data_IF_654450171897
#
_entry.id   IF_654450171897
#
_cell.length_a   1.000
_cell.length_b   1.000
_cell.length_c   1.000
_cell.angle_alpha   90.00
_cell.angle_beta   90.00
_cell.angle_gamma   90.00
#
_symmetry.space_group_name_H-M   'P 1'
#
loop_
_entity.id
_entity.type
_entity.pdbx_description
1 polymer ?
#
# COMPACT_ATOMS: atom_id res chain seq x y z
N UNK A 1 -37.10 -11.79 1.41
CA UNK A 1 -36.29 -12.14 0.69
C UNK A 1 -34.90 -11.99 0.99
N UNK A 2 -34.69 -13.46 1.26
CA UNK A 2 -33.38 -13.89 2.11
C UNK A 2 -31.89 -13.48 1.25
N UNK A 3 -31.47 -12.63 2.14
CA UNK A 3 -29.90 -12.15 1.89
C UNK A 3 -28.89 -13.54 1.86
N UNK A 4 -28.72 -13.41 0.38
CA UNK A 4 -27.45 -14.76 -0.02
C UNK A 4 -26.42 -14.37 0.82
N UNK A 5 -25.80 -14.91 2.04
CA UNK A 5 -24.35 -14.73 2.57
C UNK A 5 -23.72 -14.76 1.41
N UNK A 6 -22.61 -14.32 1.19
CA UNK A 6 -21.25 -14.42 0.41
C UNK A 6 -20.74 -15.39 0.78
N UNK A 7 -20.02 -16.43 0.11
CA UNK A 7 -19.30 -17.59 0.40
C UNK A 7 -17.89 -17.55 0.71
N UNK A 8 -17.61 -18.51 1.92
CA UNK A 8 -16.22 -18.03 2.21
C UNK A 8 -15.22 -17.37 1.39
N UNK A 9 -15.13 -18.15 0.38
CA UNK A 9 -14.01 -17.78 -0.94
C UNK A 9 -14.05 -16.25 -1.22
N UNK A 10 -15.16 -16.06 -1.44
CA UNK A 10 -16.18 -14.83 -1.85
C UNK A 10 -15.52 -13.31 -0.61
N UNK A 11 -15.59 -14.03 0.58
CA UNK A 11 -15.45 -13.23 1.59
C UNK A 11 -13.93 -12.84 1.71
N UNK A 12 -13.29 -14.18 1.57
CA UNK A 12 -11.48 -13.97 1.71
C UNK A 12 -10.89 -13.56 0.45
N UNK A 13 -11.28 -13.32 -0.89
CA UNK A 13 -11.10 -12.40 -1.88
C UNK A 13 -11.54 -10.76 -1.41
N UNK A 14 -12.48 -10.57 -0.80
CA UNK A 14 -13.22 -9.08 -0.28
C UNK A 14 -11.92 -8.76 0.77
N UNK A 15 -11.67 -9.78 1.52
CA UNK A 15 -10.70 -9.54 2.90
C UNK A 15 -9.00 -8.80 1.92
N UNK A 16 -8.70 -9.67 0.89
CA UNK A 16 -7.76 -9.63 0.94
C UNK A 16 -7.84 -8.19 -0.06
N UNK A 17 -8.81 -7.58 -1.13
CA UNK A 17 -8.86 -6.34 -1.58
C UNK A 17 -8.82 -5.27 -0.62
N UNK A 18 -9.74 -5.48 0.48
CA UNK A 18 -9.56 -4.53 1.59
C UNK A 18 -8.32 -4.28 1.63
N UNK A 19 -7.71 -5.47 2.04
CA UNK A 19 -6.41 -5.14 2.78
C UNK A 19 -4.95 -4.46 2.40
N UNK A 20 -5.33 -4.96 0.50
CA UNK A 20 -4.54 -4.34 -0.23
C UNK A 20 -4.43 -3.08 -0.20
N UNK A 21 -5.72 -2.38 -0.59
CA UNK A 21 -6.30 -1.48 -0.57
C UNK A 21 -5.45 -0.24 0.71
N UNK A 22 -5.91 -0.81 1.97
CA UNK A 22 -5.50 -0.03 2.85
C UNK A 22 -4.05 0.38 3.25
N UNK A 23 -3.52 -0.72 3.09
CA UNK A 23 -1.98 -1.20 3.33
C UNK A 23 -1.30 -0.08 2.36
N UNK A 24 -1.73 0.20 1.08
CA UNK A 24 -1.38 1.04 -0.08
C UNK A 24 -1.41 2.08 0.11
N UNK A 25 -2.69 2.69 0.55
CA UNK A 25 -2.52 3.94 0.83
C UNK A 25 -2.09 4.54 1.87
N UNK A 26 -1.84 3.65 2.85
CA UNK A 26 -0.66 4.04 3.84
C UNK A 26 0.89 4.10 3.76
N UNK A 27 1.37 2.88 2.80
CA UNK A 27 2.57 2.81 2.37
C UNK A 27 3.18 3.38 1.23
N UNK A 28 2.07 3.95 0.25
CA UNK A 28 2.43 4.85 -0.62
C UNK A 28 2.77 6.37 -0.30
N UNK A 29 2.38 6.71 1.07
CA UNK A 29 2.20 8.17 1.78
C UNK A 29 3.21 8.42 2.42
N UNK A 30 3.89 9.68 2.73
CA UNK A 30 5.05 10.38 2.99
C UNK A 30 4.57 11.92 3.37
N UNK A 31 5.42 12.05 4.83
CA UNK A 31 5.75 13.38 4.69
C UNK A 31 6.68 13.86 5.43
N UNK A 32 7.36 14.86 5.18
CA UNK A 32 8.35 15.43 6.14
C UNK A 32 8.39 15.07 7.34
N UNK A 33 6.98 15.45 8.10
CA UNK A 33 6.72 15.85 9.34
C UNK A 33 6.77 14.84 10.00
N UNK A 34 6.20 13.71 9.53
CA UNK A 34 6.37 12.26 10.45
C UNK A 34 7.27 11.19 9.65
N UNK A 35 7.91 11.74 8.91
CA UNK A 35 8.91 10.61 7.95
C UNK A 35 7.97 9.59 7.48
N UNK A 36 8.57 7.85 7.40
CA UNK A 36 7.47 7.01 7.10
C UNK A 36 7.26 6.21 8.44
N UNK A 37 7.46 6.80 9.60
CA UNK A 37 6.64 6.30 11.11
C UNK A 37 5.53 5.56 10.89
N UNK A 38 4.66 5.69 10.00
CA UNK A 38 3.40 5.33 9.97
C UNK A 38 3.53 3.96 9.32
N UNK A 39 4.34 3.39 8.53
CA UNK A 39 4.79 2.60 8.01
C UNK A 39 4.95 1.53 8.92
N UNK A 40 6.13 1.43 9.69
CA UNK A 40 5.87 0.76 11.07
C UNK A 40 4.82 -0.21 11.74
N UNK A 41 3.76 0.56 11.46
CA UNK A 41 2.92 -0.14 11.88
C UNK A 41 1.81 -1.36 11.69
N UNK A 42 2.86 -1.92 9.82
CA UNK A 42 2.13 -2.40 9.31
C UNK A 42 3.26 -3.77 9.12
N UNK A 43 4.00 -3.26 9.91
CA UNK A 43 5.69 -4.84 9.89
C UNK A 43 4.75 -6.11 10.30
N UNK A 44 3.88 -6.06 11.26
CA UNK A 44 2.93 -7.35 11.25
C UNK A 44 2.30 -8.51 10.38
N UNK A 45 1.90 -6.75 9.64
CA UNK A 45 1.01 -6.96 8.23
C UNK A 45 2.22 -7.82 6.92
N UNK A 46 3.29 -7.02 7.19
CA UNK A 46 4.83 -8.06 6.10
C UNK A 46 4.98 -8.94 6.50
N UNK A 47 5.36 -9.97 5.23
CA UNK A 47 6.16 -11.53 5.67
C UNK A 47 7.76 -10.94 6.13
N UNK A 48 8.49 -11.31 6.48
CA UNK A 48 9.77 -11.41 7.02
C UNK A 48 10.55 -10.30 6.40
N UNK A 49 11.07 -10.90 5.00
CA UNK A 49 11.44 -10.48 3.54
C UNK A 49 10.72 -9.36 3.21
N UNK A 50 9.59 -8.75 3.43
CA UNK A 50 9.05 -7.60 2.70
C UNK A 50 9.10 -6.66 3.91
N UNK A 51 9.02 -6.80 5.16
CA UNK A 51 9.47 -5.97 6.21
C UNK A 51 11.09 -5.38 6.25
N UNK A 52 11.96 -6.68 6.12
CA UNK A 52 13.57 -6.64 5.91
C UNK A 52 13.73 -5.54 4.72
N UNK A 53 12.94 -5.33 3.67
CA UNK A 53 12.95 -5.02 2.07
C UNK A 53 12.70 -3.32 2.79
N UNK A 54 11.42 -2.96 3.46
CA UNK A 54 11.22 -2.27 3.98
C UNK A 54 11.70 -1.13 4.98
N UNK A 55 12.53 -1.66 5.67
CA UNK A 55 12.99 -1.11 6.76
C UNK A 55 14.69 -0.56 6.09
N UNK A 56 14.89 -1.62 4.57
CA UNK A 56 16.19 -1.27 4.21
C UNK A 56 15.60 0.10 3.16
N UNK A 57 14.53 0.19 2.89
CA UNK A 57 14.57 1.11 1.96
C UNK A 57 14.10 2.78 2.46
N UNK A 58 13.53 2.76 3.32
CA UNK A 58 13.33 4.03 4.27
C UNK A 58 14.23 4.25 4.36
N UNK A 59 15.70 3.69 4.94
CA UNK A 59 16.58 3.92 5.47
C UNK A 59 17.73 4.71 4.21
N UNK A 60 17.12 4.26 2.79
CA UNK A 60 18.22 4.61 1.62
C UNK A 60 17.12 5.73 0.72
N UNK A 61 15.80 6.08 1.36
CA UNK A 61 15.18 6.36 0.25
C UNK A 61 15.45 8.03 -0.09
N UNK A 62 15.65 8.57 -1.44
CA UNK A 62 15.82 9.51 -1.56
C UNK A 62 14.89 10.93 -1.24
N UNK A 63 13.52 10.45 -1.27
CA UNK A 63 12.76 11.38 -0.79
C UNK A 63 13.64 12.87 0.15
N UNK A 64 14.23 12.25 1.23
CA UNK A 64 14.75 13.54 2.00
C UNK A 64 15.02 14.54 1.47
N UNK A 65 15.40 14.55 0.19
CA UNK A 65 16.20 15.97 -0.47
C UNK A 65 14.99 16.78 -1.18
N UNK A 66 13.43 16.77 -0.51
CA UNK A 66 12.68 17.04 -1.46
C UNK A 66 12.03 18.75 -0.31
N UNK A 67 12.65 20.27 -0.32
CA UNK A 67 12.45 21.12 0.35
C UNK A 67 12.80 21.35 1.88
N UNK A 68 12.96 22.03 2.05
CA UNK A 68 13.75 22.52 3.42
C UNK A 68 12.14 22.68 4.70
N UNK A 69 11.33 22.85 3.83
CA UNK A 69 9.85 23.76 4.89
C UNK A 69 8.88 22.00 4.96
N UNK A 70 7.94 21.88 4.02
CA UNK A 70 7.36 20.90 4.13
C UNK A 70 7.07 19.84 2.61
N UNK A 71 7.38 18.94 2.79
CA UNK A 71 6.61 17.75 1.87
C UNK A 71 6.08 17.02 2.15
N UNK A 72 4.96 16.78 1.30
CA UNK A 72 4.09 15.30 1.60
C UNK A 72 4.22 14.64 0.02
N UNK A 73 3.66 13.20 0.32
CA UNK A 73 2.60 12.79 -0.71
C UNK A 73 1.73 11.87 -0.10
N UNK A 74 0.43 12.33 -0.64
CA UNK A 74 -0.68 11.22 -0.31
C UNK A 74 -1.09 10.79 -1.46
N UNK A 75 -1.42 9.00 -1.57
CA UNK A 75 -1.69 7.99 -2.14
C UNK A 75 -3.03 7.68 -1.65
N UNK A 76 -3.83 7.44 -2.88
CA UNK A 76 -5.06 7.40 -2.73
C UNK A 76 -5.51 6.29 -3.79
N UNK A 77 -6.19 5.28 -3.54
CA UNK A 77 -6.55 4.02 -4.41
C UNK A 77 -8.19 4.51 -5.63
N UNK A 78 -7.59 4.46 -6.60
CA UNK A 78 -8.58 4.73 -7.41
C UNK A 78 -9.50 3.13 -7.83
N UNK A 79 -8.69 2.34 -8.09
CA UNK A 79 -9.14 1.24 -8.62
C UNK A 79 -8.04 0.03 -8.25
N UNK A 80 -9.11 -1.41 -8.01
CA UNK A 80 -8.24 -2.00 -7.38
C UNK A 80 -9.27 -3.88 -7.99
N UNK A 81 -7.97 -4.61 -8.95
CA UNK A 81 -8.58 -5.75 -9.21
C UNK A 81 -7.70 -6.94 -8.41
N UNK A 82 -7.91 -8.00 -8.40
CA UNK A 82 -7.14 -9.35 -8.39
C UNK A 82 -7.07 -9.91 -9.25
N UNK A 83 -5.11 -9.69 -9.69
CA UNK A 83 -4.71 -10.83 -10.89
C UNK A 83 -5.15 -12.09 -11.06
N UNK A 84 -4.16 -12.62 -9.79
CA UNK A 84 -4.31 -14.05 -9.18
C UNK A 84 -4.93 -14.20 -7.92
N UNK A 85 -5.28 -15.25 -7.91
CA UNK A 85 -5.98 -16.10 -6.82
C UNK A 85 -6.27 -17.20 -6.44
N UNK A 86 -5.34 -17.76 -5.57
CA UNK A 86 -5.06 -19.24 -4.98
C UNK A 86 -5.20 -19.51 -2.87
N UNK A 87 -5.24 -20.54 -2.97
CA UNK A 87 -5.40 -21.02 -1.52
C UNK A 87 -5.16 -20.21 -0.25
N UNK A 88 -3.56 -19.65 -0.76
CA UNK A 88 -2.66 -19.02 0.28
C UNK A 88 -1.84 -17.96 -0.33
N UNK A 89 -2.43 -17.36 -1.21
CA UNK A 89 -2.09 -16.52 -2.51
C UNK A 89 -2.65 -15.38 -2.72
N UNK A 90 -2.60 -14.34 -2.91
CA UNK A 90 -3.29 -13.91 -4.14
C UNK A 90 -2.23 -12.39 -4.51
N UNK A 91 -2.42 -12.00 -5.69
CA UNK A 91 -1.85 -10.89 -6.89
C UNK A 91 -2.87 -9.72 -7.07
N UNK A 92 -2.60 -8.88 -6.49
CA UNK A 92 -3.54 -7.49 -6.48
C UNK A 92 -2.73 -5.93 -7.32
N UNK A 93 -3.82 -6.34 -8.44
CA UNK A 93 -3.13 -4.62 -9.20
C UNK A 93 -4.26 -3.86 -8.77
N UNK A 94 -3.33 -2.51 -8.48
CA UNK A 94 -4.33 -1.12 -7.64
C UNK A 94 -3.87 0.22 -8.74
N UNK A 95 -4.95 0.86 -9.09
CA UNK A 95 -4.31 2.12 -9.71
C UNK A 95 -4.67 3.12 -8.70
N UNK A 96 -3.96 4.07 -8.26
CA UNK A 96 -3.56 4.96 -7.24
C UNK A 96 -3.80 6.31 -7.71
N UNK A 97 -3.89 7.52 -7.52
CA UNK A 97 -3.75 8.40 -7.54
C UNK A 97 -2.73 8.97 -6.58
N UNK A 98 -1.73 9.96 -6.50
CA UNK A 98 -0.84 10.55 -5.69
C UNK A 98 -0.93 11.78 -6.06
N UNK A 99 -0.97 12.81 -4.97
CA UNK A 99 -0.91 14.30 -4.51
C UNK A 99 0.12 14.29 -4.00
N UNK A 100 1.32 14.95 -5.01
CA UNK A 100 2.39 16.34 -3.73
C UNK A 100 2.70 16.89 -3.46
N UNK A 101 2.27 17.73 -2.52
CA UNK A 101 2.36 18.83 -1.87
C UNK A 101 4.04 19.34 -1.18
N UNK A 102 4.49 20.43 -2.09
CA UNK A 102 5.79 20.99 -1.76
C UNK A 102 5.31 22.74 -1.55
N UNK A 103 6.12 23.06 -0.24
CA UNK A 103 5.67 24.24 0.44
C UNK A 103 7.36 25.12 0.40
N UNK A 104 7.29 26.38 0.77
CA UNK A 104 6.31 27.06 0.33
C UNK A 104 5.60 27.81 -1.36
N UNK A 105 6.03 26.99 -2.40
CA UNK A 105 5.53 27.18 -3.58
C UNK A 105 4.04 26.76 -3.96
N UNK A 106 3.41 26.33 -2.43
CA UNK A 106 2.34 25.64 -2.48
C UNK A 106 1.49 24.86 -3.96
N UNK A 107 2.71 24.42 -4.77
CA UNK A 107 2.77 23.17 -5.75
C UNK A 107 1.98 22.15 -5.08
N UNK A 108 0.67 21.95 -6.14
CA UNK A 108 0.20 20.46 -6.07
C UNK A 108 0.53 19.88 -6.95
N UNK A 109 1.24 18.94 -7.39
CA UNK A 109 1.34 17.92 -8.20
C UNK A 109 0.71 16.41 -8.38
N UNK A 110 -0.55 16.49 -9.20
CA UNK A 110 -1.26 15.20 -9.24
C UNK A 110 -0.35 14.24 -10.16
N UNK A 111 -0.54 13.17 -9.46
CA UNK A 111 0.09 12.06 -11.01
C UNK A 111 -0.72 10.68 -10.39
N UNK A 112 -0.49 9.56 -11.38
CA UNK A 112 -0.92 8.58 -11.44
C UNK A 112 -0.51 7.40 -11.26
N UNK A 113 0.13 6.42 -10.35
CA UNK A 113 0.86 5.30 -10.04
C UNK A 113 0.16 4.23 -10.06
N UNK A 114 0.65 3.33 -10.84
CA UNK A 114 0.08 1.91 -10.09
C UNK A 114 0.74 1.20 -9.64
N UNK A 115 0.62 -0.55 -9.14
CA UNK A 115 0.93 -1.05 -8.11
C UNK A 115 0.15 -2.13 -8.04
N UNK A 116 1.37 -3.14 -7.98
CA UNK A 116 0.98 -4.73 -7.94
C UNK A 116 1.91 -5.04 -6.67
N UNK A 117 0.60 -5.76 -5.69
CA UNK A 117 1.17 -6.40 -4.30
C UNK A 117 1.13 -7.30 -4.49
N UNK A 118 1.60 -8.49 -3.95
CA UNK A 118 1.79 -9.73 -3.78
C UNK A 118 0.91 -10.19 -2.55
N UNK A 119 0.39 -10.91 -2.24
CA UNK A 119 -0.12 -11.35 -0.73
C UNK A 119 0.20 -13.04 -0.32
N UNK A 120 0.15 -13.23 0.37
CA UNK A 120 0.23 -14.34 0.99
C UNK A 120 -0.48 -14.93 1.95
N UNK A 121 -1.54 -16.27 2.24
CA UNK A 121 -1.85 -16.11 3.72
C UNK A 121 -0.88 -16.72 4.69
N UNK A 122 -0.82 -16.54 5.80
CA UNK A 122 -0.15 -17.20 7.08
C UNK A 122 -1.37 -17.20 7.98
N UNK A 123 -1.36 -18.56 8.22
CA UNK A 123 -2.43 -19.49 9.82
C UNK A 123 -3.60 -19.03 9.27
N UNK A 124 -4.06 -17.72 9.08
CA UNK A 124 -5.37 -17.32 8.39
C UNK A 124 -5.81 -15.85 8.38
N UNK A 125 -4.45 -15.20 8.08
CA UNK A 125 -4.27 -13.44 8.06
C UNK A 125 -3.70 -13.30 6.57
N UNK A 126 -3.79 -12.34 5.79
CA UNK A 126 -3.18 -11.98 4.48
C UNK A 126 -2.11 -11.29 4.92
N UNK A 127 -1.04 -11.30 4.92
CA UNK A 127 0.52 -10.42 5.12
C UNK A 127 1.20 -9.66 3.28
N UNK A 128 1.42 -9.01 3.26
CA UNK A 128 2.28 -8.54 2.05
C UNK A 128 3.46 -8.63 2.16
N UNK A 129 3.65 -9.36 0.67
CA UNK A 129 4.84 -9.98 0.31
C UNK A 129 5.49 -9.39 -0.53
N UNK A 130 5.14 -8.53 -1.14
CA UNK A 130 5.89 -7.91 -2.10
C UNK A 130 4.92 -6.38 -2.69
N UNK A 131 5.87 -5.25 -3.13
CA UNK A 131 4.98 -4.46 -3.53
C UNK A 131 5.78 -3.77 -4.66
N UNK A 132 5.65 -3.70 -5.74
CA UNK A 132 6.28 -3.57 -7.47
C UNK A 132 5.68 -2.17 -7.91
N UNK A 133 5.56 -1.06 -7.84
CA UNK A 133 5.50 0.19 -8.44
C UNK A 133 5.95 0.19 -9.76
N UNK A 134 4.74 0.45 -10.66
CA UNK A 134 5.03 1.01 -12.36
C UNK A 134 5.36 2.10 -12.69
#
# INVERSE_FOLDING_TARGET
KDAVLPSEESADRGGALVFARVFIEDYGSFSTASGYRHIENYYPKMTQSMREFTEIWIKVNPTKVKSDSFYSIETSVANLRIDEYGNNSATVFIETARVETDVPEYYNRQSKQDVEVKLVKDEEEWKVDGVYWK
#
